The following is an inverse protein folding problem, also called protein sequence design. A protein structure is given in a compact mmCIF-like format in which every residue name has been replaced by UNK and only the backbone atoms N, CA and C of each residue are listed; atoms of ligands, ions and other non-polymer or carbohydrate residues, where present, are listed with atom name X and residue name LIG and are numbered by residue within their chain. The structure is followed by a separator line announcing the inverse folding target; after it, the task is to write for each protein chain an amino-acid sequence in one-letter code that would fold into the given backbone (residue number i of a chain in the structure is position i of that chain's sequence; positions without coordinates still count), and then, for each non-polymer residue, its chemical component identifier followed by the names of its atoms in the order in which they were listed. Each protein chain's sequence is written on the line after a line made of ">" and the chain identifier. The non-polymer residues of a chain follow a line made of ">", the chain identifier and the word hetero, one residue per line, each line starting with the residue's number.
data_IF_408734487251
#
_entry.id   IF_408734487251
#
_cell.length_a   1.000
_cell.length_b   1.000
_cell.length_c   1.000
_cell.angle_alpha   90.00
_cell.angle_beta   90.00
_cell.angle_gamma   90.00
#
_symmetry.space_group_name_H-M   'P 1'
#
loop_
_entity.id
_entity.type
_entity.pdbx_description
1 polymer ?
#
# COMPACT_ATOMS: atom_id res chain seq x y z
N UNK A 1 -10.95 15.44 2.13
CA UNK A 1 -10.33 15.99 3.17
C UNK A 1 -8.68 15.64 2.88
N UNK A 2 -7.67 16.40 3.33
CA UNK A 2 -6.36 16.63 3.05
C UNK A 2 -5.98 15.47 4.75
N UNK A 3 -5.05 13.92 4.40
CA UNK A 3 -4.19 13.68 5.68
C UNK A 3 -3.11 13.95 5.26
N UNK A 4 -2.35 14.34 6.75
CA UNK A 4 -0.65 13.95 6.77
C UNK A 4 -0.52 12.65 7.99
N UNK A 5 0.28 11.99 7.04
CA UNK A 5 0.84 10.94 7.53
C UNK A 5 2.70 10.17 7.67
N UNK A 6 2.48 9.63 8.83
CA UNK A 6 4.14 9.06 8.72
C UNK A 6 3.89 7.87 9.56
N UNK A 7 4.65 6.54 8.73
CA UNK A 7 4.55 5.48 9.59
C UNK A 7 6.23 5.11 10.11
N UNK A 8 6.45 4.23 10.97
CA UNK A 8 7.43 3.60 11.12
C UNK A 8 7.66 2.30 11.61
N UNK A 9 8.31 1.44 11.27
CA UNK A 9 8.21 -0.12 11.87
C UNK A 9 9.66 -0.92 12.00
N UNK A 10 9.93 -1.63 12.73
CA UNK A 10 11.46 -2.49 12.81
C UNK A 10 10.60 -3.86 12.97
N UNK A 11 11.64 -5.02 12.93
CA UNK A 11 10.66 -6.64 12.79
C UNK A 11 10.06 -6.40 14.93
N UNK A 12 8.91 -6.36 14.82
CA UNK A 12 7.55 -6.50 15.75
C UNK A 12 7.47 -5.23 16.51
N UNK A 13 7.27 -4.49 16.00
CA UNK A 13 7.21 -2.94 16.54
C UNK A 13 6.60 -2.13 15.18
N UNK A 14 5.62 -1.36 15.41
CA UNK A 14 4.84 -0.40 14.46
C UNK A 14 4.50 0.44 14.50
N UNK A 15 4.56 1.70 14.31
CA UNK A 15 3.75 2.78 14.63
C UNK A 15 3.25 3.60 13.30
N UNK A 16 2.01 4.12 13.68
CA UNK A 16 1.51 5.18 12.41
C UNK A 16 0.63 6.36 12.93
N UNK A 17 1.23 7.41 12.56
CA UNK A 17 0.48 8.66 13.07
C UNK A 17 -0.16 9.40 11.98
N UNK A 18 -1.86 9.99 12.47
CA UNK A 18 -2.53 10.55 11.15
C UNK A 18 -2.61 11.57 11.84
N UNK A 19 -2.58 12.91 10.83
CA UNK A 19 -3.33 14.53 11.75
C UNK A 19 -3.96 15.01 10.30
N UNK A 20 -5.50 15.17 10.78
CA UNK A 20 -6.15 15.87 9.73
C UNK A 20 -6.64 17.21 9.77
N UNK A 21 -5.50 18.06 9.72
CA UNK A 21 -5.48 19.84 9.87
C UNK A 21 -6.92 20.58 10.03
N UNK A 22 -7.65 19.97 9.01
CA UNK A 22 -8.62 20.69 8.30
C UNK A 22 -10.10 20.50 9.76
N UNK A 23 -9.93 19.78 10.45
CA UNK A 23 -10.60 19.26 11.46
C UNK A 23 -10.40 19.29 13.07
N UNK A 24 -8.91 19.47 13.02
CA UNK A 24 -8.25 19.48 14.49
C UNK A 24 -7.67 18.12 15.32
N UNK A 25 -8.32 17.36 14.26
CA UNK A 25 -7.93 15.84 14.66
C UNK A 25 -6.19 15.08 14.24
N UNK A 26 -6.28 14.06 15.43
CA UNK A 26 -4.88 13.21 14.55
C UNK A 26 -4.86 12.06 15.83
N UNK A 27 -4.89 11.24 15.37
CA UNK A 27 -5.17 9.81 15.62
C UNK A 27 -3.69 9.39 15.23
N UNK A 28 -2.83 7.95 16.21
CA UNK A 28 -1.72 6.98 16.28
C UNK A 28 -2.14 6.07 17.03
N UNK A 29 -1.10 5.21 15.84
CA UNK A 29 -1.12 3.92 16.84
C UNK A 29 -0.08 2.96 16.70
N UNK A 30 0.47 2.89 18.25
CA UNK A 30 1.72 1.98 18.05
C UNK A 30 1.37 0.37 18.97
N UNK A 31 1.94 -0.68 17.74
CA UNK A 31 1.71 -1.86 18.48
C UNK A 31 3.56 -2.82 18.57
N UNK A 32 3.61 -3.96 19.37
CA UNK A 32 4.62 -4.46 19.40
C UNK A 32 4.44 -5.69 18.99
N UNK A 33 3.40 -5.96 17.79
CA UNK A 33 2.61 -6.89 17.25
C UNK A 33 3.71 -7.16 15.96
N UNK A 34 4.08 -8.65 15.60
CA UNK A 34 4.64 -9.09 14.09
C UNK A 34 3.96 -8.88 12.99
N UNK A 35 2.27 -8.67 13.48
CA UNK A 35 1.48 -8.23 12.08
C UNK A 35 1.02 -6.66 12.52
N UNK A 36 1.74 -6.16 12.74
CA UNK A 36 1.57 -4.50 12.77
C UNK A 36 0.72 -3.83 11.94
N UNK A 37 1.23 -4.02 10.48
CA UNK A 37 1.35 -3.68 9.05
C UNK A 37 -0.47 -3.73 9.53
N UNK A 38 -1.28 -5.07 9.32
CA UNK A 38 -1.94 -5.32 9.63
C UNK A 38 -3.07 -4.47 10.23
N UNK A 39 -2.64 -4.33 11.58
CA UNK A 39 -3.04 -3.54 13.14
C UNK A 39 -3.24 -2.01 12.48
N UNK A 40 -2.23 -1.27 11.39
CA UNK A 40 -2.08 -0.13 11.11
C UNK A 40 -3.40 0.44 9.94
N UNK A 41 -3.32 -0.79 9.49
CA UNK A 41 -4.36 -0.73 8.36
C UNK A 41 -5.69 -0.50 8.30
N UNK A 42 -6.37 -1.45 9.67
CA UNK A 42 -7.62 -1.63 10.13
C UNK A 42 -7.86 -0.11 10.86
N UNK A 43 -6.52 0.12 11.67
CA UNK A 43 -6.55 1.67 12.59
C UNK A 43 -7.21 2.79 11.53
N UNK A 44 -6.13 2.57 10.84
CA UNK A 44 -6.15 3.73 9.53
C UNK A 44 -7.79 3.66 9.07
N UNK A 45 -8.73 2.40 8.47
CA UNK A 45 -10.00 2.41 8.34
C UNK A 45 -10.89 2.72 9.39
N UNK A 46 -10.84 2.35 10.38
CA UNK A 46 -11.77 2.72 11.41
C UNK A 46 -11.38 4.44 12.16
N UNK A 47 -10.60 5.12 11.52
CA UNK A 47 -10.13 6.16 12.18
C UNK A 47 -11.06 7.22 10.99
N UNK A 48 -11.03 6.81 9.46
CA UNK A 48 -11.77 7.50 8.47
C UNK A 48 -13.46 7.34 8.49
N UNK A 49 -13.13 5.52 8.81
CA UNK A 49 -14.93 5.15 8.52
C UNK A 49 -15.95 5.63 9.22
N UNK A 50 -15.39 5.23 10.77
CA UNK A 50 -16.18 5.26 11.81
C UNK A 50 -15.93 6.16 12.96
N UNK A 51 -14.75 6.72 13.10
CA UNK A 51 -14.96 7.81 13.80
C UNK A 51 -14.99 9.80 12.92
N UNK A 52 -14.63 9.34 11.79
CA UNK A 52 -14.73 10.48 11.09
C UNK A 52 -15.84 10.32 10.14
N UNK A 53 -16.67 9.47 10.07
CA UNK A 53 -17.72 9.24 9.24
C UNK A 53 -17.33 9.54 7.90
N UNK A 54 -16.32 9.43 7.10
CA UNK A 54 -16.25 9.64 5.37
C UNK A 54 -16.10 8.06 5.10
N UNK A 55 -16.83 7.67 4.62
CA UNK A 55 -16.96 6.69 3.49
C UNK A 55 -16.45 6.86 1.78
N UNK A 56 -15.26 6.96 2.02
CA UNK A 56 -14.44 7.15 0.50
C UNK A 56 -14.60 5.82 -0.19
N UNK A 57 -15.62 5.88 -1.59
CA UNK A 57 -15.69 4.71 -2.34
C UNK A 57 -15.05 4.86 -3.18
N UNK A 58 -14.14 3.87 -3.69
CA UNK A 58 -13.22 4.06 -4.63
C UNK A 58 -13.49 2.39 -5.43
N UNK A 59 -14.16 2.62 -6.52
CA UNK A 59 -15.08 1.73 -7.70
C UNK A 59 -13.95 1.19 -8.42
N UNK A 60 -13.75 -0.16 -8.85
CA UNK A 60 -12.68 -1.29 -9.72
C UNK A 60 -13.50 -0.36 -10.97
N UNK A 61 -12.36 -0.13 -11.78
CA UNK A 61 -12.20 0.02 -13.31
C UNK A 61 -13.58 -0.87 -14.09
N UNK A 62 -14.11 -0.78 -15.07
CA UNK A 62 -14.72 -1.70 -16.04
C UNK A 62 -13.48 -2.49 -16.68
N UNK A 63 -12.84 -1.70 -17.27
CA UNK A 63 -11.33 -2.72 -17.93
C UNK A 63 -10.11 -2.21 -16.64
N UNK A 64 -10.31 -2.64 -15.30
CA UNK A 64 -9.28 -2.68 -14.55
C UNK A 64 -8.26 -3.64 -15.01
N UNK A 65 -8.58 -5.17 -15.50
CA UNK A 65 -7.38 -6.32 -16.17
C UNK A 65 -6.58 -5.40 -17.22
N UNK A 66 -7.32 -4.69 -18.16
CA UNK A 66 -6.35 -3.92 -18.81
C UNK A 66 -5.13 -3.17 -18.42
N UNK A 67 -5.75 -2.28 -17.49
CA UNK A 67 -5.08 -1.30 -16.60
C UNK A 67 -3.71 -2.35 -16.30
N UNK A 68 -4.02 -3.57 -14.95
CA UNK A 68 -3.20 -4.27 -14.46
C UNK A 68 -2.43 -5.00 -15.41
N UNK A 69 -2.92 -5.43 -16.52
CA UNK A 69 -1.95 -5.85 -17.53
C UNK A 69 -0.62 -4.83 -18.04
N UNK A 70 -0.65 -3.50 -17.77
CA UNK A 70 -0.19 -2.52 -18.55
C UNK A 70 0.97 -2.25 -17.29
N UNK A 71 0.73 -2.76 -16.16
CA UNK A 71 1.59 -2.18 -14.60
C UNK A 71 2.19 -3.52 -14.16
N UNK A 72 1.91 -4.72 -14.97
CA UNK A 72 2.08 -6.08 -14.05
C UNK A 72 3.97 -6.30 -14.54
N UNK A 73 4.64 -6.18 -13.03
CA UNK A 73 6.11 -6.38 -13.59
C UNK A 73 6.67 -6.34 -11.80
N UNK A 74 7.82 -5.94 -11.64
CA UNK A 74 8.67 -5.98 -10.74
C UNK A 74 8.79 -4.60 -9.98
N UNK A 75 8.59 -4.09 -9.18
CA UNK A 75 8.76 -2.63 -9.09
C UNK A 75 10.24 -2.83 -7.71
N UNK A 76 11.11 -1.85 -7.34
CA UNK A 76 11.92 -1.65 -6.63
C UNK A 76 11.60 -0.97 -5.59
N UNK A 77 11.67 -1.06 -4.29
CA UNK A 77 11.81 -0.57 -2.92
C UNK A 77 13.09 -0.38 -2.32
N UNK A 78 13.24 0.42 -1.42
CA UNK A 78 14.44 0.41 -0.19
C UNK A 78 14.64 -1.10 0.41
N UNK A 79 13.35 -1.02 1.22
CA UNK A 79 13.61 -2.50 1.98
C UNK A 79 13.37 -3.88 1.39
N UNK A 80 12.07 -3.56 0.47
CA UNK A 80 11.06 -4.41 -0.12
C UNK A 80 11.17 -4.22 -1.69
N UNK A 81 11.02 -5.41 -2.29
CA UNK A 81 10.35 -5.29 -4.03
C UNK A 81 8.97 -5.37 -3.69
N UNK A 82 8.37 -5.07 -4.87
CA UNK A 82 6.79 -4.69 -4.84
C UNK A 82 6.85 -6.00 -6.28
N UNK A 83 5.93 -7.13 -6.56
CA UNK A 83 5.18 -7.73 -7.52
C UNK A 83 3.84 -7.48 -7.83
N UNK A 84 3.41 -6.65 -8.84
CA UNK A 84 2.17 -7.19 -9.50
C UNK A 84 2.48 -7.98 -10.35
N UNK A 85 0.79 -9.02 -10.22
CA UNK A 85 0.91 -10.08 -11.45
C UNK A 85 -0.26 -10.52 -11.75
N UNK A 86 -0.79 -11.05 -12.64
CA UNK A 86 -2.14 -11.55 -12.77
C UNK A 86 -1.84 -13.55 -12.94
N UNK A 87 -3.13 -14.01 -12.17
CA UNK A 87 -3.25 -15.33 -12.04
C UNK A 87 -4.99 -15.22 -12.00
N UNK A 88 -5.38 -16.28 -13.33
CA UNK A 88 -6.68 -17.04 -13.40
C UNK A 88 -7.35 -15.62 -13.29
N UNK A 89 -7.10 -14.09 -14.14
CA UNK A 89 -8.44 -13.28 -14.37
C UNK A 89 -8.40 -12.55 -13.55
N UNK A 90 -7.31 -12.13 -12.82
CA UNK A 90 -7.26 -11.55 -11.22
C UNK A 90 -6.06 -10.80 -10.95
N UNK A 91 -5.75 -9.46 -10.51
CA UNK A 91 -4.88 -9.19 -10.67
C UNK A 91 -4.43 -9.10 -8.96
N UNK A 92 -3.01 -9.48 -8.88
CA UNK A 92 -2.33 -9.42 -7.41
C UNK A 92 -1.38 -8.67 -7.21
N UNK A 93 -0.78 -8.49 -6.02
CA UNK A 93 0.08 -7.58 -5.49
C UNK A 93 0.95 -8.53 -4.32
N UNK A 94 1.99 -8.50 -4.01
CA UNK A 94 2.79 -9.39 -3.15
C UNK A 94 4.13 -8.14 -2.49
N UNK A 95 4.66 -8.33 -1.71
CA UNK A 95 5.55 -7.40 -0.96
C UNK A 95 6.76 -8.63 -0.89
N UNK A 96 7.69 -8.87 -1.34
CA UNK A 96 9.17 -9.16 -1.64
C UNK A 96 10.63 -8.81 -0.36
N UNK A 97 10.51 -9.03 0.14
CA UNK A 97 11.81 -8.51 1.39
C UNK A 97 12.78 -9.01 1.11
N UNK A 98 13.42 -7.36 0.63
CA UNK A 98 15.06 -7.86 -0.19
C UNK A 98 15.93 -8.23 1.30
N UNK A 99 15.89 -7.64 2.54
CA UNK A 99 17.04 -7.42 3.59
C UNK A 99 16.27 -8.28 4.60
N UNK A 100 17.58 -8.09 5.56
CA UNK A 100 17.17 -8.65 6.77
C UNK A 100 16.74 -7.37 7.80
N UNK A 101 15.90 -7.84 8.98
CA UNK A 101 15.79 -6.92 9.97
C UNK A 101 15.84 -7.34 11.22
N UNK A 102 16.87 -6.76 11.85
CA UNK A 102 17.28 -5.64 12.46
C UNK A 102 18.93 -5.29 11.69
N UNK A 103 19.41 -6.37 11.41
CA UNK A 103 20.61 -6.78 10.60
C UNK A 103 20.22 -6.74 9.39
N UNK A 104 20.97 -6.20 8.12
CA UNK A 104 20.89 -6.56 6.98
C UNK A 104 21.57 -7.60 6.26
N UNK A 105 21.79 -8.06 6.99
CA UNK A 105 22.77 -9.44 7.13
C UNK A 105 21.98 -10.82 7.26
N UNK A 106 20.98 -10.48 7.82
CA UNK A 106 19.87 -11.46 8.40
C UNK A 106 19.17 -11.62 7.13
N UNK A 107 18.74 -13.36 6.99
CA UNK A 107 17.71 -13.86 5.48
C UNK A 107 17.16 -12.89 6.20
N UNK A 108 15.84 -12.34 4.47
CA UNK A 108 15.12 -11.59 4.53
C UNK A 108 13.50 -12.43 4.69
N UNK A 109 13.00 -11.96 5.56
CA UNK A 109 10.95 -12.55 5.64
C UNK A 109 11.04 -13.02 4.70
N UNK A 110 9.94 -13.78 4.43
CA UNK A 110 9.58 -14.74 3.47
C UNK A 110 8.56 -13.50 2.96
N UNK A 111 8.40 -13.52 1.30
CA UNK A 111 6.85 -12.78 0.54
C UNK A 111 5.99 -13.04 1.33
N UNK A 112 5.03 -12.10 1.17
CA UNK A 112 3.88 -11.61 1.82
C UNK A 112 3.02 -12.33 0.84
N UNK A 113 1.57 -12.36 1.85
CA UNK A 113 0.58 -13.46 0.65
C UNK A 113 0.24 -12.79 -0.21
N UNK A 114 -0.13 -12.91 -1.05
CA UNK A 114 -0.27 -12.13 -2.65
C UNK A 114 -2.13 -11.39 -1.89
N UNK A 115 -2.50 -10.26 -2.10
CA UNK A 115 -3.61 -9.58 -2.22
C UNK A 115 -3.87 -9.41 -3.23
N UNK A 116 -5.22 -9.63 -3.62
CA UNK A 116 -6.36 -9.06 -4.79
C UNK A 116 -6.34 -8.08 -5.00
N UNK A 117 -6.06 -7.36 -5.86
CA UNK A 117 -6.13 -5.50 -6.19
C UNK A 117 -7.00 -5.37 -7.27
N UNK A 118 -7.10 -4.43 -7.77
CA UNK A 118 -8.12 -3.96 -8.94
C UNK A 118 -7.39 -2.18 -9.05
N UNK A 119 -8.02 -1.79 -10.19
CA UNK A 119 -7.46 -0.48 -10.56
C UNK A 119 -8.90 0.40 -10.78
N UNK A 120 -8.82 1.66 -10.10
CA UNK A 120 -9.83 2.49 -9.97
C UNK A 120 -9.60 3.13 -11.13
N UNK A 121 -11.14 4.30 -11.58
CA UNK A 121 -11.60 4.63 -13.07
C UNK A 121 -10.27 6.25 -12.90
N UNK A 122 -10.16 6.40 -11.65
CA UNK A 122 -9.52 7.95 -11.57
C UNK A 122 -7.62 7.64 -10.92
N UNK A 123 -7.61 5.57 -11.67
CA UNK A 123 -6.04 5.51 -11.52
C UNK A 123 -5.29 4.94 -10.40
N UNK A 124 -6.00 4.62 -9.23
CA UNK A 124 -5.93 4.43 -8.05
C UNK A 124 -5.61 2.81 -7.69
N UNK A 125 -4.38 2.19 -7.30
CA UNK A 125 -4.71 0.39 -7.06
C UNK A 125 -5.36 0.65 -5.82
N UNK A 126 -6.57 -0.54 -6.03
CA UNK A 126 -7.54 -0.47 -4.63
C UNK A 126 -6.79 -2.32 -4.14
N UNK A 127 -6.74 -1.77 -2.60
CA UNK A 127 -6.88 -3.86 -2.63
C UNK A 127 -8.22 -4.32 -2.08
N UNK A 128 -8.51 -5.31 -2.56
CA UNK A 128 -9.88 -6.10 -2.20
C UNK A 128 -9.53 -7.29 -1.27
N UNK A 129 -8.92 -7.61 -0.41
CA UNK A 129 -8.30 -8.52 0.12
C UNK A 129 -8.32 -7.82 2.05
N UNK A 130 -8.64 -8.30 3.11
CA UNK A 130 -8.64 -7.77 4.19
C UNK A 130 -7.33 -8.38 4.25
N UNK A 131 -6.48 -7.88 5.23
CA UNK A 131 -6.64 -6.69 6.27
C UNK A 131 -6.91 -5.37 5.81
N UNK A 132 -6.22 -5.06 4.30
CA UNK A 132 -6.08 -4.22 3.62
C UNK A 132 -6.90 -3.50 2.47
N UNK A 133 -8.27 -4.22 2.51
CA UNK A 133 -9.22 -3.92 2.08
C UNK A 133 -9.95 -1.80 2.00
N UNK A 134 -10.01 -1.79 0.91
CA UNK A 134 -10.08 -0.74 -0.01
C UNK A 134 -9.01 0.32 0.56
N UNK A 135 -8.03 -0.44 0.92
CA UNK A 135 -6.40 0.72 1.00
C UNK A 135 -6.14 0.92 -0.31
N UNK A 136 -5.61 2.42 -0.64
CA UNK A 136 -5.39 2.58 -2.06
C UNK A 136 -4.00 3.12 -1.87
N UNK A 137 -3.20 2.69 -3.29
CA UNK A 137 -2.14 3.21 -4.01
C UNK A 137 -2.08 4.31 -5.66
N UNK A 138 -1.19 4.68 -5.44
CA UNK A 138 -1.04 6.10 -6.32
C UNK A 138 -0.27 5.68 -7.03
N UNK A 139 -0.02 6.35 -8.38
CA UNK A 139 1.42 6.10 -9.51
C UNK A 139 1.96 7.05 -9.02
N UNK A 140 3.20 6.93 -9.31
CA UNK A 140 3.93 8.27 -9.54
C UNK A 140 4.51 8.15 -10.98
N UNK A 141 3.98 9.62 -11.95
CA UNK A 141 4.21 9.69 -12.90
C UNK A 141 4.88 10.86 -12.97
N UNK A 142 5.67 11.27 -14.11
CA UNK A 142 6.90 12.25 -14.35
C UNK A 142 6.01 13.42 -14.97
N UNK A 143 6.85 14.14 -15.51
CA UNK A 143 6.35 15.82 -16.04
C UNK A 143 5.69 15.11 -17.61
N UNK A 144 6.52 14.08 -18.01
CA UNK A 144 6.49 13.66 -19.59
C UNK A 144 4.78 13.01 -19.41
N UNK A 145 4.19 12.15 -18.04
CA UNK A 145 2.79 11.51 -17.93
C UNK A 145 3.20 10.12 -17.69
N UNK A 146 4.36 9.87 -17.97
CA UNK A 146 5.07 8.44 -18.19
C UNK A 146 5.30 7.86 -16.38
N UNK A 147 4.44 6.58 -16.27
CA UNK A 147 4.56 5.66 -14.42
C UNK A 147 6.54 5.62 -14.50
N UNK A 148 6.76 6.50 -13.51
CA UNK A 148 8.24 5.94 -12.73
C UNK A 148 8.07 4.72 -11.78
N UNK A 149 6.85 4.69 -10.62
CA UNK A 149 6.28 4.23 -9.69
C UNK A 149 5.41 4.06 -9.23
N UNK A 150 5.25 3.71 -8.20
CA UNK A 150 4.09 3.89 -7.19
C UNK A 150 4.04 4.08 -5.56
N UNK A 151 3.46 4.59 -5.24
CA UNK A 151 3.07 4.54 -4.33
C UNK A 151 2.00 4.24 -2.69
N UNK A 152 2.74 3.06 -2.03
CA UNK A 152 1.60 2.17 -1.16
C UNK A 152 2.12 1.99 0.00
N UNK A 153 1.04 2.00 1.25
CA UNK A 153 1.29 1.96 2.20
C UNK A 153 2.45 2.90 2.81
N UNK A 154 2.26 4.08 2.43
CA UNK A 154 3.70 5.24 2.42
C UNK A 154 5.28 5.33 2.41
N UNK A 155 5.11 3.78 1.66
CA UNK A 155 6.55 3.69 0.24
C UNK A 155 6.43 3.29 -0.82
N UNK A 156 7.34 4.20 -1.44
CA UNK A 156 7.97 4.25 -2.92
C UNK A 156 8.26 3.08 -3.61
N UNK A 157 7.90 2.78 -4.27
CA UNK A 157 8.20 1.19 -5.21
C UNK A 157 8.87 2.06 -6.90
N UNK A 158 10.08 1.96 -7.45
CA UNK A 158 10.37 2.91 -8.48
C UNK A 158 9.97 1.32 -9.69
N UNK A 159 9.58 1.49 -10.98
CA UNK A 159 9.54 0.98 -11.93
C UNK A 159 11.28 0.38 -12.33
N UNK A 160 11.23 -1.10 -12.15
CA UNK A 160 12.68 -1.08 -12.83
C UNK A 160 12.46 -1.15 -14.45
N UNK A 161 13.56 -0.46 -14.58
CA UNK A 161 13.50 -0.12 -16.07
C UNK A 161 13.45 -0.90 -17.15
N UNK A 162 12.69 -1.00 -17.66
CA UNK A 162 12.82 -2.00 -19.49
C UNK A 162 13.84 -2.04 -20.06
#
# INVERSE_FOLDING_TARGET
>A
MATIQHGGGTNGQISLLMVFPEIDFSAAILTNSNEGSKATSLFSRMVVEDLLELNPVIEPATNYLERAEKIAGLYKGEMSDLEIFIEQGKSFIKEIPRVGFPDEDSEPAPPSTPQEISISGEGFIINLSEPYLASAGEFIVNEFGRMEGQRIGLRIYNEIGS
#
